data_IF_641241270682
#
_entry.id   IF_641241270682
#
_cell.length_a   1.000
_cell.length_b   1.000
_cell.length_c   1.000
_cell.angle_alpha   90.00
_cell.angle_beta   90.00
_cell.angle_gamma   90.00
#
_symmetry.space_group_name_H-M   'P 1'
#
loop_
_entity.id
_entity.type
_entity.pdbx_description
1 polymer ?
#
# COMPACT_ATOMS: atom_id res chain seq x y z
N UNK A 1 -9.27 -2.72 -17.72
CA UNK A 1 -10.47 -2.03 -16.75
C UNK A 1 -11.63 -1.40 -17.75
N UNK A 2 -12.89 -1.41 -17.06
CA UNK A 2 -13.87 -0.85 -17.66
C UNK A 2 -13.89 0.35 -17.89
N UNK A 3 -14.79 1.03 -18.74
CA UNK A 3 -15.37 3.06 -18.38
C UNK A 3 -15.77 3.27 -17.16
N UNK A 4 -16.11 4.50 -16.36
CA UNK A 4 -16.02 4.79 -15.51
C UNK A 4 -16.19 3.87 -14.04
N UNK A 5 -15.03 2.95 -14.16
CA UNK A 5 -14.34 2.39 -12.80
C UNK A 5 -13.07 3.16 -12.26
N UNK A 6 -12.58 2.87 -11.16
CA UNK A 6 -11.42 2.72 -10.57
C UNK A 6 -10.92 1.73 -9.93
N UNK A 7 -9.68 1.60 -9.96
CA UNK A 7 -8.68 0.16 -9.48
C UNK A 7 -8.49 0.72 -7.23
N UNK A 8 -8.94 -0.02 -6.83
CA UNK A 8 -7.91 0.21 -5.64
C UNK A 8 -7.39 -0.72 -5.09
N UNK A 9 -6.10 -0.23 -4.51
CA UNK A 9 -5.07 -1.32 -4.10
C UNK A 9 -4.63 -1.02 -2.77
N UNK A 10 -4.90 -2.32 -1.85
CA UNK A 10 -4.43 -1.80 -0.54
C UNK A 10 -3.00 -1.87 -0.64
N UNK A 11 -2.14 -1.06 -0.07
CA UNK A 11 -0.75 -1.22 0.07
C UNK A 11 -0.31 -1.33 1.42
N UNK A 12 1.53 -1.46 2.02
CA UNK A 12 1.77 -1.82 3.01
C UNK A 12 1.80 -1.12 4.29
N UNK A 13 1.36 0.57 4.08
CA UNK A 13 0.88 1.08 5.32
C UNK A 13 -0.48 0.77 5.81
N UNK A 14 -1.27 -0.09 5.13
CA UNK A 14 -2.59 -0.45 5.55
C UNK A 14 -2.58 -2.16 6.16
N UNK A 15 -1.40 -2.81 5.46
CA UNK A 15 -0.83 -3.48 6.32
C UNK A 15 -0.54 -3.62 7.76
N UNK A 16 0.46 -2.88 7.77
CA UNK A 16 1.16 -2.50 8.93
C UNK A 16 0.23 -2.23 10.06
N UNK A 17 -0.75 -1.38 9.57
CA UNK A 17 -1.28 -0.93 10.78
C UNK A 17 -2.75 -2.13 11.23
N UNK A 18 -2.78 -3.37 10.51
CA UNK A 18 -3.34 -3.77 10.62
C UNK A 18 -2.92 -5.44 10.96
N UNK A 19 -1.61 -5.39 11.00
CA UNK A 19 -0.80 -6.62 11.20
C UNK A 19 -1.33 -7.38 12.63
N UNK A 20 -1.72 -6.62 13.42
CA UNK A 20 -2.54 -7.22 14.51
C UNK A 20 -3.67 -7.45 15.14
N UNK A 21 -4.61 -7.22 14.33
CA UNK A 21 -5.92 -6.39 14.00
C UNK A 21 -6.52 -7.81 13.98
N UNK A 22 -7.55 -8.04 14.42
CA UNK A 22 -8.94 -9.57 14.22
C UNK A 22 -8.56 -9.85 12.62
N UNK A 23 -8.81 -8.69 11.51
CA UNK A 23 -8.25 -8.83 10.18
C UNK A 23 -7.39 -8.46 9.82
N UNK A 24 -6.41 -8.89 9.56
CA UNK A 24 -5.17 -8.03 8.50
C UNK A 24 -5.76 -8.15 7.30
N UNK A 25 -5.02 -7.01 6.89
CA UNK A 25 -5.44 -6.98 5.52
C UNK A 25 -4.09 -6.82 4.64
N UNK A 26 -4.31 -7.89 3.37
CA UNK A 26 -2.38 -7.73 2.79
C UNK A 26 -2.34 -6.76 1.78
N UNK A 27 -1.05 -6.14 1.74
CA UNK A 27 -0.79 -5.87 0.51
C UNK A 27 -0.75 -6.08 -0.84
N UNK A 28 -1.38 -5.38 -1.57
CA UNK A 28 -1.02 -6.11 -3.42
C UNK A 28 -0.54 -5.77 -3.83
N UNK A 29 0.84 -6.85 -4.24
CA UNK A 29 1.47 -6.54 -5.07
C UNK A 29 1.34 -6.95 -6.60
N UNK A 30 1.38 -5.93 -7.46
CA UNK A 30 1.32 -5.84 -8.37
C UNK A 30 2.11 -5.32 -9.62
N UNK A 31 1.94 -5.41 -11.01
CA UNK A 31 2.87 -4.70 -11.81
C UNK A 31 1.92 -4.60 -13.35
N UNK A 32 2.31 -3.88 -13.61
CA UNK A 32 2.42 -3.25 -15.33
C UNK A 32 2.59 -4.17 -16.34
N UNK A 33 1.88 -4.85 -17.15
CA UNK A 33 2.30 -5.81 -18.17
C UNK A 33 2.52 -4.78 -19.15
N UNK A 34 3.36 -5.00 -20.21
CA UNK A 34 3.36 -4.72 -21.53
C UNK A 34 2.22 -5.33 -22.63
N UNK A 35 1.75 -4.60 -23.02
CA UNK A 35 0.51 -5.45 -23.97
C UNK A 35 0.52 -5.13 -25.52
N UNK A 36 0.74 -5.80 -26.15
CA UNK A 36 1.08 -5.65 -27.89
C UNK A 36 -0.76 -5.27 -28.01
N UNK A 37 -1.10 -4.75 -28.40
CA UNK A 37 -2.72 -4.20 -28.46
C UNK A 37 -2.16 -3.28 -29.43
N UNK A 38 -3.54 -3.54 -30.27
CA UNK A 38 -3.80 -2.77 -31.34
C UNK A 38 -3.40 -1.48 -31.29
N UNK A 39 -4.18 -0.38 -30.16
CA UNK A 39 -3.72 0.70 -29.35
C UNK A 39 -2.74 0.87 -28.56
N UNK A 40 -1.48 0.89 -28.90
CA UNK A 40 -0.23 0.96 -28.04
C UNK A 40 0.13 1.87 -26.96
N UNK A 41 -1.25 3.24 -27.50
CA UNK A 41 -0.97 4.22 -26.19
C UNK A 41 -2.17 4.25 -25.22
N UNK A 42 -1.57 3.84 -23.66
CA UNK A 42 -1.90 3.88 -22.63
C UNK A 42 -2.00 5.19 -21.25
N UNK A 43 -3.18 5.72 -20.83
CA UNK A 43 -3.10 6.72 -19.91
C UNK A 43 -3.45 5.69 -18.51
N UNK A 44 -2.75 6.45 -17.86
CA UNK A 44 -2.72 5.79 -16.47
C UNK A 44 -2.80 7.09 -15.58
N UNK A 45 -4.09 7.35 -14.27
CA UNK A 45 -3.50 8.60 -13.56
C UNK A 45 -3.15 7.66 -11.90
N UNK A 46 -2.49 8.10 -11.40
CA UNK A 46 -2.22 6.98 -10.06
C UNK A 46 -2.36 8.02 -9.05
N UNK A 47 -3.28 7.92 -8.00
CA UNK A 47 -3.42 8.48 -6.62
C UNK A 47 -3.14 8.04 -5.76
N UNK A 48 -1.69 8.04 -4.63
CA UNK A 48 -1.69 7.33 -3.51
C UNK A 48 -1.87 8.58 -2.30
N UNK A 49 -3.28 7.39 -1.72
CA UNK A 49 -3.39 7.78 -0.40
C UNK A 49 -2.63 7.48 0.55
N UNK A 50 -1.35 8.68 1.23
CA UNK A 50 -0.48 8.41 1.71
C UNK A 50 -0.88 8.87 3.06
N UNK A 51 -0.45 8.18 4.26
CA UNK A 51 -0.25 8.96 5.53
C UNK A 51 0.50 10.00 5.77
N UNK A 52 0.60 11.04 6.21
CA UNK A 52 1.69 11.97 6.50
C UNK A 52 3.20 11.73 6.93
N UNK A 53 3.87 11.83 6.23
CA UNK A 53 5.41 11.74 6.09
C UNK A 53 5.79 12.04 7.42
N UNK A 54 5.46 12.92 8.42
CA UNK A 54 5.70 12.98 9.52
C UNK A 54 5.08 12.34 10.65
N UNK A 55 4.48 11.56 10.43
CA UNK A 55 3.58 10.86 11.37
C UNK A 55 3.62 9.90 11.30
N UNK A 56 3.44 9.24 12.55
CA UNK A 56 3.77 7.93 13.25
C UNK A 56 2.33 6.65 12.85
N UNK A 57 2.35 5.42 12.26
CA UNK A 57 1.65 4.72 12.12
C UNK A 57 1.89 3.81 13.30
N UNK A 58 0.80 3.56 14.00
CA UNK A 58 0.40 2.01 15.12
C UNK A 58 -0.02 0.72 14.82
N UNK A 59 -0.22 -0.12 15.65
CA UNK A 59 -0.42 -1.53 14.79
C UNK A 59 -1.28 -1.57 16.43
N UNK A 60 -2.85 -2.01 16.21
CA UNK A 60 -3.47 -2.28 17.34
C UNK A 60 -3.78 -3.93 17.51
N UNK A 61 -4.22 -4.68 18.15
CA UNK A 61 -4.50 -5.50 18.29
C UNK A 61 -6.31 -5.72 18.39
N UNK A 62 -6.90 -6.45 18.31
CA UNK A 62 -8.28 -6.95 18.28
C UNK A 62 -9.12 -6.26 19.32
N UNK A 63 -8.47 -5.86 20.34
CA UNK A 63 -8.77 -5.29 21.67
C UNK A 63 -8.32 -3.59 21.89
N UNK A 64 -8.20 -3.27 20.66
CA UNK A 64 -7.52 -1.72 21.14
C UNK A 64 -5.82 -1.48 21.79
N UNK A 65 -5.44 -3.10 22.27
CA UNK A 65 -4.01 -2.52 22.55
C UNK A 65 -2.68 -2.22 21.74
N UNK A 66 -2.37 -1.73 21.66
CA UNK A 66 -1.03 -0.89 20.75
C UNK A 66 0.32 -2.38 21.42
N UNK A 67 0.49 -3.06 19.66
CA UNK A 67 1.48 -3.92 19.34
C UNK A 67 2.34 -3.47 19.19
N UNK A 68 2.92 -2.16 17.83
CA UNK A 68 3.62 -1.84 17.75
C UNK A 68 3.60 -0.52 17.16
N UNK A 69 4.50 -0.03 16.23
CA UNK A 69 4.92 1.39 15.52
C UNK A 69 5.82 1.54 14.77
N UNK A 70 5.68 2.81 13.74
CA UNK A 70 6.69 2.77 13.33
C UNK A 70 6.59 4.45 12.53
N UNK A 71 7.10 5.11 12.81
CA UNK A 71 7.87 6.53 11.57
C UNK A 71 6.78 6.17 10.26
N UNK A 72 6.40 6.97 9.36
CA UNK A 72 6.09 7.01 8.11
C UNK A 72 7.04 6.41 7.43
N UNK A 73 8.16 7.11 7.39
CA UNK A 73 9.25 7.30 6.59
C UNK A 73 10.27 6.05 6.94
N UNK A 74 10.08 6.36 8.29
CA UNK A 74 10.99 4.50 8.26
C UNK A 74 10.37 3.55 7.93
N UNK A 75 9.24 3.41 7.53
CA UNK A 75 8.64 2.28 6.77
C UNK A 75 8.40 2.39 5.86
N UNK A 76 8.39 3.57 5.02
CA UNK A 76 8.96 3.41 3.29
C UNK A 76 10.68 3.41 3.08
N UNK A 77 11.28 3.75 4.03
CA UNK A 77 12.75 3.30 3.49
C UNK A 77 12.82 1.73 3.61
N UNK A 78 12.20 0.79 4.86
CA UNK A 78 12.13 -0.60 4.99
C UNK A 78 11.59 -0.74 3.60
N UNK A 79 10.58 -0.38 3.32
CA UNK A 79 10.64 -0.84 1.86
C UNK A 79 11.15 -0.75 0.68
N UNK A 80 11.69 0.40 0.38
CA UNK A 80 12.67 0.88 -0.62
C UNK A 80 13.62 -0.01 -0.44
N UNK A 81 14.36 -0.61 1.02
CA UNK A 81 15.28 -1.29 0.84
C UNK A 81 15.17 -2.85 0.18
N UNK A 82 13.83 -3.14 0.89
CA UNK A 82 13.42 -4.83 0.35
C UNK A 82 13.44 -4.55 -1.39
N UNK A 83 13.24 -3.96 -1.87
CA UNK A 83 12.76 -3.50 -3.30
C UNK A 83 14.47 -3.70 -4.18
N UNK A 84 15.55 -3.31 -3.61
CA UNK A 84 16.54 -3.40 -4.21
C UNK A 84 17.45 -4.00 -4.00
N UNK A 85 16.91 -5.35 -3.45
CA UNK A 85 17.18 -6.43 -2.64
C UNK A 85 16.55 -7.43 -3.44
#
# INVERSE_FOLDING_TARGET
MLPGHLIINFGEALHFVTAYSERTVGAVVHRVLSQQSIDPVRHGIVYFANPDLEGMLWQFDAKGEVKGSSSVQGLFALLEKNLTE
#
